data_IF_621526604904
#
_entry.id   IF_621526604904
#
_cell.length_a   1.000
_cell.length_b   1.000
_cell.length_c   1.000
_cell.angle_alpha   90.00
_cell.angle_beta   90.00
_cell.angle_gamma   90.00
#
_symmetry.space_group_name_H-M   'P 1'
#
loop_
_entity.id
_entity.type
_entity.pdbx_description
1 polymer ?
#
# COMPACT_ATOMS: atom_id res chain seq x y z
N UNK A 1 10.53 -22.34 -20.50
CA UNK A 1 9.61 -21.03 -20.76
C UNK A 1 9.45 -19.99 -20.05
N UNK A 2 8.70 -20.47 -18.75
CA UNK A 2 7.90 -20.15 -18.06
C UNK A 2 9.04 -19.66 -16.49
N UNK A 3 9.98 -20.22 -16.21
CA UNK A 3 10.98 -19.50 -15.05
C UNK A 3 11.71 -18.37 -15.82
N UNK A 4 11.98 -18.65 -17.32
CA UNK A 4 12.30 -17.63 -18.11
C UNK A 4 11.40 -15.83 -17.97
N UNK A 5 10.12 -15.99 -17.94
CA UNK A 5 9.36 -14.81 -17.84
C UNK A 5 9.42 -14.61 -16.64
N UNK A 6 9.41 -15.39 -15.46
CA UNK A 6 9.18 -14.96 -14.18
C UNK A 6 10.71 -14.08 -13.61
N UNK A 7 11.55 -14.65 -14.55
CA UNK A 7 12.97 -13.95 -14.02
C UNK A 7 12.98 -12.29 -14.70
N UNK A 8 12.22 -12.00 -16.01
CA UNK A 8 12.15 -11.24 -16.75
C UNK A 8 11.16 -10.26 -16.16
N UNK A 9 10.42 -10.63 -15.43
CA UNK A 9 9.26 -9.87 -14.71
C UNK A 9 10.61 -9.87 -13.25
N UNK A 10 10.74 -10.38 -12.50
CA UNK A 10 11.58 -10.07 -11.05
C UNK A 10 12.07 -8.39 -11.50
N UNK A 11 13.37 -8.80 -12.61
CA UNK A 11 14.45 -7.64 -13.00
C UNK A 11 13.28 -5.96 -13.47
N UNK A 12 12.25 -6.78 -14.06
CA UNK A 12 11.72 -5.96 -14.70
C UNK A 12 10.96 -4.60 -13.07
N UNK A 13 10.67 -5.73 -12.11
CA UNK A 13 10.05 -5.42 -11.11
C UNK A 13 10.86 -4.76 -9.70
N UNK A 14 12.38 -4.92 -9.79
CA UNK A 14 13.37 -4.56 -9.87
C UNK A 14 13.87 -3.29 -9.67
N UNK A 15 13.60 -2.89 -11.04
CA UNK A 15 13.79 -1.53 -11.62
C UNK A 15 12.92 -0.74 -11.40
N UNK A 16 11.74 -0.90 -11.66
CA UNK A 16 10.55 -0.13 -11.38
C UNK A 16 10.82 0.16 -9.56
N UNK A 17 11.09 -0.66 -8.45
CA UNK A 17 11.47 0.11 -7.02
C UNK A 17 12.47 1.07 -7.39
N UNK A 18 13.48 0.43 -7.84
CA UNK A 18 14.61 0.99 -7.75
C UNK A 18 14.11 2.81 -8.18
N UNK A 19 13.53 2.91 -9.83
CA UNK A 19 13.30 4.21 -10.11
C UNK A 19 12.38 5.23 -8.99
N UNK A 20 11.54 4.47 -8.65
CA UNK A 20 10.51 4.47 -6.97
C UNK A 20 11.53 4.99 -6.27
N UNK A 21 12.19 4.59 -5.64
CA UNK A 21 13.36 5.36 -4.55
C UNK A 21 13.93 6.07 -5.22
N UNK A 22 14.62 6.23 -6.50
CA UNK A 22 15.17 7.66 -6.53
C UNK A 22 14.34 8.91 -7.13
N UNK A 23 12.95 8.39 -7.44
CA UNK A 23 12.09 9.61 -7.50
C UNK A 23 11.34 9.94 -6.46
N UNK A 24 11.33 9.58 -5.57
CA UNK A 24 11.36 9.51 -3.96
C UNK A 24 11.70 10.72 -3.02
N UNK A 25 13.44 10.39 -3.26
CA UNK A 25 14.45 10.88 -3.16
C UNK A 25 14.91 12.46 -3.84
N UNK A 26 14.48 12.43 -4.87
CA UNK A 26 14.28 13.14 -5.42
C UNK A 26 13.57 14.44 -5.22
N UNK A 27 12.39 14.16 -5.13
CA UNK A 27 11.50 14.69 -4.72
C UNK A 27 11.32 15.66 -3.51
N UNK A 28 11.93 14.75 -2.18
CA UNK A 28 12.11 14.90 -0.55
C UNK A 28 13.40 16.22 -0.58
N UNK A 29 14.53 15.43 -1.86
CA UNK A 29 15.88 16.91 -1.68
C UNK A 29 15.24 17.99 -2.24
N UNK A 30 14.77 17.49 -3.67
CA UNK A 30 14.11 19.33 -4.01
C UNK A 30 13.17 20.29 -2.90
N UNK A 31 12.18 19.55 -2.28
CA UNK A 31 11.86 20.04 -1.14
C UNK A 31 12.60 20.63 0.34
N UNK A 32 13.27 20.22 0.80
CA UNK A 32 14.46 20.30 1.92
C UNK A 32 15.23 21.48 0.96
N UNK A 33 16.09 21.47 -0.60
CA UNK A 33 16.68 22.34 -0.46
C UNK A 33 15.76 23.61 -0.69
N UNK A 34 14.50 23.40 -1.00
CA UNK A 34 13.54 24.71 -1.45
C UNK A 34 13.27 25.66 -0.03
N UNK A 35 13.45 24.74 1.16
CA UNK A 35 12.72 24.87 1.94
C UNK A 35 14.01 25.39 3.21
N UNK A 36 14.96 24.82 2.99
CA UNK A 36 16.40 24.68 3.77
C UNK A 36 16.87 26.56 3.10
N UNK A 37 16.80 26.33 2.09
CA UNK A 37 17.26 27.75 1.20
C UNK A 37 16.90 29.05 0.94
N UNK A 38 15.59 28.84 0.98
CA UNK A 38 14.89 30.03 0.32
C UNK A 38 13.83 30.14 1.96
N UNK A 39 13.66 29.48 2.80
CA UNK A 39 12.77 29.50 3.68
C UNK A 39 13.26 29.26 5.23
N UNK A 40 14.01 29.54 5.38
CA UNK A 40 15.07 28.98 6.84
C UNK A 40 14.30 29.62 7.98
N UNK A 41 13.88 31.37 7.82
CA UNK A 41 12.79 32.43 8.57
C UNK A 41 11.52 31.44 9.24
N UNK A 42 10.59 30.93 8.27
CA UNK A 42 9.33 30.45 8.79
C UNK A 42 9.43 28.62 8.70
N UNK A 43 10.42 28.42 9.56
CA UNK A 43 10.76 26.88 9.96
C UNK A 43 9.79 26.49 10.96
N UNK A 44 8.76 26.39 10.80
CA UNK A 44 7.43 26.11 11.93
C UNK A 44 7.80 24.51 12.17
N UNK A 45 7.31 24.16 13.11
CA UNK A 45 7.01 22.57 13.81
C UNK A 45 6.13 22.09 12.38
N UNK A 46 4.81 22.85 12.12
CA UNK A 46 3.87 22.38 11.10
C UNK A 46 4.84 22.10 9.88
N UNK A 47 5.46 22.55 9.54
CA UNK A 47 5.73 21.76 8.42
C UNK A 47 7.23 20.49 8.33
N UNK A 48 7.25 20.01 9.87
CA UNK A 48 8.05 18.57 10.03
C UNK A 48 7.05 18.28 9.90
N UNK A 49 5.74 18.00 11.03
CA UNK A 49 4.82 17.13 10.83
C UNK A 49 4.40 17.26 9.58
N UNK A 50 4.03 18.02 8.65
CA UNK A 50 3.66 17.66 7.62
C UNK A 50 4.85 16.71 6.58
N UNK A 51 5.77 16.81 6.42
CA UNK A 51 7.02 16.46 5.92
C UNK A 51 7.34 14.89 6.63
N UNK A 52 7.18 14.22 7.71
CA UNK A 52 6.96 13.38 8.62
C UNK A 52 5.54 12.67 7.69
N UNK A 53 4.26 13.48 7.99
CA UNK A 53 2.81 12.70 7.25
C UNK A 53 3.67 12.22 5.53
N UNK A 54 3.88 12.96 4.72
CA UNK A 54 4.43 12.82 3.32
C UNK A 54 5.23 11.46 3.34
N UNK A 55 6.47 11.29 3.96
CA UNK A 55 7.61 10.52 4.63
C UNK A 55 6.72 9.23 4.84
N UNK A 56 6.05 9.43 5.83
CA UNK A 56 4.94 8.04 6.28
C UNK A 56 4.06 7.63 4.92
N UNK A 57 3.17 8.78 4.10
CA UNK A 57 2.55 7.90 2.94
C UNK A 57 3.47 6.92 1.88
N UNK A 58 4.28 8.04 1.62
CA UNK A 58 5.82 7.25 0.38
C UNK A 58 6.08 5.76 1.01
N UNK A 59 6.27 5.86 2.30
CA UNK A 59 6.95 4.86 3.07
C UNK A 59 5.52 3.43 2.85
N UNK A 60 4.16 3.72 3.38
CA UNK A 60 2.76 2.93 3.11
C UNK A 60 3.10 2.42 1.63
N UNK A 61 3.03 3.37 0.54
CA UNK A 61 2.75 3.28 -0.72
C UNK A 61 3.75 2.06 -1.33
N UNK A 62 5.13 2.49 -0.94
CA UNK A 62 6.55 1.83 -1.28
C UNK A 62 6.36 0.40 -0.73
N UNK A 63 5.81 0.24 0.51
CA UNK A 63 5.82 -1.49 1.31
C UNK A 63 4.87 -1.80 0.46
N UNK A 64 3.28 -0.98 0.42
CA UNK A 64 2.91 -2.16 -0.45
C UNK A 64 3.28 -2.59 -1.95
N UNK A 65 3.99 -1.75 -2.84
CA UNK A 65 4.44 -1.73 -4.20
C UNK A 65 5.52 -3.12 -3.60
N UNK A 66 6.42 -3.08 -3.14
CA UNK A 66 7.67 -4.07 -2.65
C UNK A 66 6.92 -5.26 -2.33
N UNK A 67 5.94 -5.13 -1.20
CA UNK A 67 5.15 -7.16 -1.26
C UNK A 67 4.76 -7.40 -1.82
N UNK A 68 3.78 -6.71 -3.54
CA UNK A 68 2.76 -7.12 -4.36
C UNK A 68 4.20 -7.71 -5.39
N UNK A 69 5.53 -7.08 -5.02
CA UNK A 69 6.70 -7.52 -6.05
C UNK A 69 7.35 -8.76 -5.63
N UNK A 70 7.26 -8.96 -4.22
CA UNK A 70 8.05 -10.15 -3.39
C UNK A 70 8.67 -11.45 -4.29
N UNK A 71 9.22 -11.86 -4.30
CA UNK A 71 9.79 -13.10 -5.42
C UNK A 71 9.38 -13.98 -4.21
N UNK A 72 8.79 -15.45 -4.82
CA UNK A 72 8.42 -16.50 -4.07
C UNK A 72 9.47 -17.52 -3.87
N UNK A 73 10.85 -18.00 -3.74
CA UNK A 73 11.34 -19.18 -3.73
C UNK A 73 11.23 -20.23 -3.05
N UNK A 74 11.53 -21.93 -3.84
CA UNK A 74 11.42 -22.69 -3.16
C UNK A 74 12.13 -23.11 -2.51
N UNK A 75 11.85 -23.97 -1.21
CA UNK A 75 12.84 -23.95 0.07
C UNK A 75 14.13 -24.62 -0.52
N UNK A 76 15.54 -24.26 0.53
CA UNK A 76 16.74 -24.16 -0.30
C UNK A 76 16.76 -25.71 -0.55
N UNK A 77 16.08 -26.71 0.45
CA UNK A 77 16.22 -28.21 0.10
C UNK A 77 15.99 -28.70 -1.11
N UNK A 78 15.20 -27.69 -1.70
CA UNK A 78 14.61 -28.32 -3.22
C UNK A 78 15.10 -27.93 -4.36
N UNK A 79 16.52 -26.95 -4.10
CA UNK A 79 17.29 -26.22 -4.67
C UNK A 79 17.12 -24.87 -5.17
N UNK A 80 16.35 -24.01 -4.29
CA UNK A 80 16.24 -22.65 -4.20
C UNK A 80 15.47 -21.89 -5.81
N UNK A 81 14.88 -22.90 -6.68
CA UNK A 81 14.43 -22.37 -7.61
C UNK A 81 13.24 -21.39 -7.67
N UNK A 82 13.40 -19.92 -8.46
CA UNK A 82 12.19 -18.94 -8.79
C UNK A 82 10.99 -19.81 -8.50
N UNK A 83 9.95 -19.66 -7.88
CA UNK A 83 8.20 -20.23 -8.21
C UNK A 83 7.54 -19.08 -8.76
N UNK A 84 7.27 -18.22 -8.14
CA UNK A 84 6.92 -16.98 -8.86
C UNK A 84 8.06 -15.73 -8.59
N UNK A 85 7.25 -14.73 -9.40
CA UNK A 85 8.14 -13.22 -9.44
C UNK A 85 7.11 -12.32 -8.69
N UNK A 86 6.09 -12.78 -8.18
CA UNK A 86 5.20 -11.67 -7.64
C UNK A 86 4.27 -11.27 -8.31
N UNK A 87 3.72 -10.17 -8.11
CA UNK A 87 2.83 -9.12 -9.18
C UNK A 87 3.42 -8.72 -10.33
N UNK A 88 3.22 -7.96 -11.41
CA UNK A 88 3.43 -7.09 -11.99
C UNK A 88 3.42 -6.01 -12.00
N UNK A 89 3.93 -4.96 -11.47
CA UNK A 89 4.17 -3.73 -10.86
C UNK A 89 3.41 -2.85 -12.16
N UNK A 90 3.41 -3.04 -12.80
CA UNK A 90 2.70 -2.36 -14.57
C UNK A 90 1.56 -3.34 -14.44
N UNK A 91 0.70 -3.86 -13.68
CA UNK A 91 -0.88 -4.29 -13.77
C UNK A 91 -1.36 -3.44 -13.60
N UNK A 92 -2.60 -3.51 -14.13
CA UNK A 92 -4.23 -2.58 -14.26
C UNK A 92 -4.68 -3.26 -12.42
N UNK A 93 -5.55 -2.25 -12.53
CA UNK A 93 -6.19 -2.26 -11.35
C UNK A 93 -5.26 -1.47 -9.60
N UNK A 94 -5.28 -2.28 -8.70
CA UNK A 94 -5.29 -1.77 -7.33
C UNK A 94 -3.23 -1.06 -7.32
N UNK A 95 -2.90 -1.99 -8.54
CA UNK A 95 -1.14 -1.11 -8.56
C UNK A 95 -1.11 0.21 -9.36
N UNK A 96 -2.05 0.16 -10.13
CA UNK A 96 -2.33 1.13 -10.90
C UNK A 96 -2.83 2.47 -10.22
N UNK A 97 -3.74 2.28 -9.41
CA UNK A 97 -4.55 3.41 -8.77
C UNK A 97 -3.16 3.65 -7.11
N UNK A 98 -2.33 2.43 -7.03
CA UNK A 98 -0.84 3.03 -6.05
C UNK A 98 -0.48 4.16 -6.58
N UNK A 99 0.16 3.99 -8.24
CA UNK A 99 0.66 4.81 -8.83
C UNK A 99 0.36 6.29 -9.02
N UNK A 100 -1.19 6.33 -9.29
CA UNK A 100 -1.66 7.35 -9.32
C UNK A 100 -1.60 8.08 -7.93
N UNK A 101 -2.00 7.62 -6.85
CA UNK A 101 -2.16 8.08 -5.85
C UNK A 101 -0.62 8.69 -5.31
N UNK A 102 0.63 7.93 -5.68
CA UNK A 102 1.77 7.76 -5.51
C UNK A 102 2.26 9.49 -6.00
N UNK A 103 1.97 9.41 -7.38
CA UNK A 103 1.93 10.21 -8.30
C UNK A 103 1.57 11.67 -7.80
N UNK A 104 0.74 11.60 -7.59
CA UNK A 104 -0.66 12.60 -6.88
C UNK A 104 0.33 13.00 -5.73
N UNK A 105 1.03 12.29 -5.01
CA UNK A 105 1.36 12.69 -3.69
C UNK A 105 2.86 13.34 -3.74
N UNK A 106 3.42 12.95 -4.71
CA UNK A 106 4.97 13.93 -5.22
C UNK A 106 4.09 15.25 -5.82
N UNK A 107 3.50 15.64 -6.53
CA UNK A 107 2.80 16.23 -6.87
C UNK A 107 2.52 17.76 -5.59
N UNK A 108 1.21 16.72 -4.44
CA UNK A 108 1.08 18.01 -3.76
C UNK A 108 2.56 18.18 -2.99
N UNK A 109 3.01 17.30 -2.76
CA UNK A 109 4.57 17.76 -1.38
C UNK A 109 5.04 19.14 -2.43
N UNK A 110 5.46 19.00 -3.61
CA UNK A 110 5.97 19.71 -4.43
C UNK A 110 4.88 20.89 -4.45
N UNK A 111 4.08 21.08 -4.70
CA UNK A 111 3.11 22.04 -5.01
C UNK A 111 2.95 22.97 -3.57
N UNK A 112 2.99 22.35 -2.24
CA UNK A 112 3.04 22.56 -0.94
C UNK A 112 4.47 23.28 -0.96
N UNK A 113 5.40 23.07 -0.87
CA UNK A 113 7.22 23.89 -0.97
C UNK A 113 6.18 25.03 -1.65
N UNK A 114 6.33 24.81 -3.05
CA UNK A 114 6.18 26.30 -4.21
C UNK A 114 4.72 27.26 -3.80
N UNK A 115 3.71 26.51 -3.79
CA UNK A 115 2.83 27.48 -3.87
C UNK A 115 2.47 28.01 -2.21
N UNK A 116 1.66 27.15 -1.49
CA UNK A 116 1.35 27.34 -0.48
C UNK A 116 1.49 25.84 0.66
N UNK A 117 1.91 26.63 2.02
CA UNK A 117 1.80 25.78 3.01
C UNK A 117 0.19 24.63 3.40
N UNK A 118 -0.89 25.08 3.11
CA UNK A 118 -2.32 24.60 3.28
C UNK A 118 -2.19 23.76 2.23
N UNK A 119 -1.83 23.33 1.52
CA UNK A 119 -1.43 21.64 0.39
C UNK A 119 -1.30 20.83 0.74
N UNK A 120 -0.86 20.80 2.21
CA UNK A 120 -0.69 19.62 2.84
C UNK A 120 -1.82 19.03 3.42
N UNK A 121 -2.60 19.59 3.62
CA UNK A 121 -4.01 19.21 4.25
C UNK A 121 -4.47 18.52 3.08
N UNK A 122 -4.41 19.01 1.95
CA UNK A 122 -4.79 17.84 0.60
C UNK A 122 -4.32 16.67 0.77
N UNK A 123 -3.30 16.11 1.38
CA UNK A 123 -2.64 15.07 1.46
C UNK A 123 -3.11 14.04 2.60
N UNK A 124 -4.11 14.80 3.70
CA UNK A 124 -4.53 13.65 4.85
C UNK A 124 -5.96 13.66 4.22
N UNK A 125 -6.47 13.38 2.82
CA UNK A 125 -7.76 13.54 2.35
C UNK A 125 -7.08 11.58 1.71
N UNK A 126 -6.59 11.20 1.10
CA UNK A 126 -6.32 10.32 0.41
C UNK A 126 -6.44 9.07 2.08
N UNK A 127 -5.38 9.18 3.50
CA UNK A 127 -5.24 8.29 4.18
C UNK A 127 -6.32 8.40 5.17
N UNK A 128 -7.10 9.47 4.84
CA UNK A 128 -8.56 9.14 5.60
C UNK A 128 -9.49 8.55 5.48
N UNK A 129 -9.28 8.54 4.10
CA UNK A 129 -10.31 7.76 3.10
C UNK A 129 -10.23 6.68 3.69
N UNK A 130 -9.33 5.76 3.22
CA UNK A 130 -8.30 4.57 3.58
C UNK A 130 -8.33 4.01 5.21
N UNK A 131 -8.61 4.92 5.51
CA UNK A 131 -9.35 4.78 7.34
C UNK A 131 -10.10 4.40 7.48
N UNK A 132 -10.94 5.19 6.94
CA UNK A 132 -12.78 5.32 7.02
C UNK A 132 -12.94 3.92 6.30
N UNK A 133 -12.35 3.36 5.35
CA UNK A 133 -12.41 2.28 4.32
C UNK A 133 -12.56 0.73 5.31
N UNK A 134 -10.92 1.25 5.81
CA UNK A 134 -10.85 -0.19 6.84
C UNK A 134 -11.26 -0.07 7.88
N UNK A 135 -11.72 0.67 8.69
CA UNK A 135 -12.88 0.83 10.17
C UNK A 135 -14.16 0.29 9.37
N UNK A 136 -14.67 0.71 8.61
CA UNK A 136 -15.90 -0.04 7.84
C UNK A 136 -16.07 -1.46 7.44
N UNK A 137 -14.48 -1.67 6.69
CA UNK A 137 -14.52 -3.30 6.17
C UNK A 137 -14.36 -4.46 7.76
N UNK A 138 -13.85 -3.74 8.21
CA UNK A 138 -12.76 -4.72 8.93
C UNK A 138 -13.07 -4.70 10.57
N UNK A 139 -12.73 -3.20 11.76
CA UNK A 139 -13.31 -2.62 12.41
C UNK A 139 -14.75 -2.97 12.81
N UNK A 140 -15.73 -2.58 12.45
CA UNK A 140 -17.11 -2.05 12.53
C UNK A 140 -17.48 -3.69 12.59
N UNK A 141 -17.37 -4.33 11.50
CA UNK A 141 -17.88 -6.24 11.54
C UNK A 141 -17.44 -6.76 12.46
N UNK A 142 -16.13 -6.27 12.93
CA UNK A 142 -15.44 -7.59 14.17
C UNK A 142 -16.29 -6.89 15.66
N UNK A 143 -16.46 -5.56 15.60
CA UNK A 143 -16.89 -4.91 17.21
C UNK A 143 -18.69 -5.10 16.51
N UNK A 144 -19.42 -5.56 15.71
CA UNK A 144 -20.62 -5.17 15.70
C UNK A 144 -20.94 -6.90 15.21
N UNK A 145 -20.35 -7.50 15.26
CA UNK A 145 -21.10 -8.92 15.51
C UNK A 145 -21.64 -9.57 17.16
N UNK A 146 -22.85 -9.24 17.14
CA UNK A 146 -23.63 -10.11 18.06
C UNK A 146 -23.08 -11.19 18.38
N UNK A 147 -23.11 -11.43 19.34
CA UNK A 147 -22.50 -13.28 19.79
C UNK A 147 -23.67 -13.94 19.72
N UNK A 148 -22.97 -14.47 18.44
CA UNK A 148 -23.86 -15.80 18.00
C UNK A 148 -24.13 -17.07 19.32
N UNK A 149 -25.60 -17.56 20.01
CA UNK A 149 -25.65 -18.23 20.93
C UNK A 149 -25.26 -19.27 19.97
N UNK A 150 -24.36 -20.08 21.05
CA UNK A 150 -23.68 -21.41 20.70
C UNK A 150 -24.73 -22.54 19.54
N UNK A 151 -26.20 -22.07 20.55
CA UNK A 151 -27.12 -23.08 20.30
C UNK A 151 -28.15 -22.85 17.99
N UNK A 152 -27.40 -21.79 17.89
CA UNK A 152 -27.88 -21.61 16.92
C UNK A 152 -26.85 -22.23 15.47
N UNK A 153 -25.42 -22.09 15.89
CA UNK A 153 -24.36 -22.38 15.04
C UNK A 153 -24.61 -24.41 14.71
N UNK A 154 -24.91 -24.92 16.10
CA UNK A 154 -25.40 -26.39 16.32
C UNK A 154 -26.79 -26.31 15.36
N UNK A 155 -27.71 -25.52 15.26
CA UNK A 155 -28.79 -25.84 14.72
C UNK A 155 -28.78 -25.74 12.97
N UNK A 156 -27.87 -24.83 13.12
CA UNK A 156 -27.10 -25.05 11.43
C UNK A 156 -26.84 -26.07 10.45
N UNK A 157 -25.72 -26.30 11.81
CA UNK A 157 -24.86 -28.11 11.29
C UNK A 157 -25.89 -29.20 11.21
N UNK A 158 -26.51 -29.00 11.91
CA UNK A 158 -27.45 -30.44 12.17
C UNK A 158 -28.48 -30.32 10.79
N UNK A 159 -29.22 -29.35 10.34
CA UNK A 159 -29.99 -28.90 9.15
C UNK A 159 -29.35 -29.18 8.49
N UNK A 160 -27.69 -28.65 8.09
CA UNK A 160 -26.81 -29.22 6.90
C UNK A 160 -27.06 -30.42 6.40
N UNK A 161 -26.68 -31.45 8.03
CA UNK A 161 -26.61 -32.69 7.49
C UNK A 161 -27.37 -33.72 7.42
N UNK A 162 -28.90 -33.08 7.79
CA UNK A 162 -30.30 -33.87 7.13
C UNK A 162 -30.39 -33.72 5.96
N UNK A 163 -30.34 -32.68 5.40
CA UNK A 163 -30.05 -32.10 4.04
C UNK A 163 -29.29 -33.19 3.52
N UNK A 164 -28.24 -33.24 3.62
CA UNK A 164 -26.69 -34.32 2.28
C UNK A 164 -27.34 -35.89 2.88
N UNK A 165 -28.26 -36.26 4.38
CA UNK A 165 -28.36 -37.59 4.89
C UNK A 165 -29.53 -37.84 3.84
N UNK A 166 -30.09 -37.23 2.86
CA UNK A 166 -31.76 -37.44 2.80
C UNK A 166 -31.21 -37.75 0.99
N UNK A 167 -30.43 -36.90 0.44
CA UNK A 167 -30.02 -37.38 -0.66
C UNK A 167 -29.30 -38.58 -1.21
N UNK A 168 -29.38 -39.52 -0.26
CA UNK A 168 -28.89 -41.15 -0.47
C UNK A 168 -30.06 -41.86 -0.67
#
# INVERSE_FOLDING_TARGET
MANEANKKLLLKNQVYLARLLYQILSCNAIYCVYRVWYHWDSFSRWHITGELLMLCLYFAMYRFLASAASPRHAPLAQGGALISAGSDLDSKGVIEYTWDLLYTTMFVQLATGLLSDWFALVAVVPPCIGFYYAWTQYVYPWISKPDEPLDAAQEASKKQKLKYGRAR
#
